data_IF_211956125765
#
_entry.id   IF_211956125765
#
_cell.length_a   1.000
_cell.length_b   1.000
_cell.length_c   1.000
_cell.angle_alpha   90.00
_cell.angle_beta   90.00
_cell.angle_gamma   90.00
#
_symmetry.space_group_name_H-M   'P 1'
#
loop_
_entity.id
_entity.type
_entity.pdbx_description
1 polymer ?
#
# COMPACT_ATOMS: atom_id res chain seq x y z
N UNK A 1 -24.26 34.16 -25.42
CA UNK A 1 -24.54 34.75 -23.58
C UNK A 1 -25.62 33.74 -24.07
N UNK A 2 -26.11 32.93 -22.98
CA UNK A 2 -25.77 31.40 -22.45
C UNK A 2 -26.47 30.95 -21.83
N UNK A 3 -26.01 28.92 -21.31
CA UNK A 3 -26.52 28.53 -20.68
C UNK A 3 -28.00 28.14 -20.63
N UNK A 4 -28.18 26.96 -21.03
CA UNK A 4 -28.98 25.87 -20.28
C UNK A 4 -29.36 24.89 -20.91
N UNK A 5 -29.19 23.39 -20.42
CA UNK A 5 -30.02 22.31 -20.64
C UNK A 5 -30.32 21.96 -22.40
N UNK A 6 -30.63 20.60 -22.27
CA UNK A 6 -30.43 19.13 -21.59
C UNK A 6 -30.88 18.45 -22.85
N UNK A 7 -30.50 17.11 -22.07
CA UNK A 7 -30.49 15.79 -23.50
C UNK A 7 -31.12 15.64 -24.22
N UNK A 8 -30.67 14.67 -25.50
CA UNK A 8 -30.62 13.49 -25.15
C UNK A 8 -29.86 12.23 -26.07
N UNK A 9 -29.24 11.17 -25.68
CA UNK A 9 -29.59 9.54 -26.77
C UNK A 9 -29.05 9.67 -27.57
N UNK A 10 -27.51 9.32 -28.58
CA UNK A 10 -27.26 7.81 -28.87
C UNK A 10 -25.30 8.14 -28.35
N UNK A 11 -24.92 6.87 -28.41
CA UNK A 11 -25.63 5.05 -28.33
C UNK A 11 -24.38 4.83 -27.40
N UNK A 12 -23.95 3.71 -26.60
CA UNK A 12 -22.85 3.41 -26.55
C UNK A 12 -22.96 2.68 -25.04
N UNK A 13 -23.51 1.55 -25.43
CA UNK A 13 -24.11 0.02 -24.63
C UNK A 13 -22.48 -0.37 -24.35
N UNK A 14 -21.81 -0.22 -23.19
CA UNK A 14 -20.51 -1.58 -23.16
C UNK A 14 -21.45 -1.99 -21.59
N UNK A 15 -22.02 -2.93 -21.80
CA UNK A 15 -22.56 -3.97 -20.92
C UNK A 15 -21.57 -4.48 -20.76
N UNK A 16 -21.21 -5.36 -19.47
CA UNK A 16 -19.94 -6.13 -19.05
C UNK A 16 -19.52 -5.79 -17.76
N UNK A 17 -20.64 -6.15 -16.32
CA UNK A 17 -19.66 -6.83 -15.46
C UNK A 17 -20.17 -8.66 -14.99
N UNK A 18 -19.95 -9.31 -14.61
CA UNK A 18 -18.94 -9.31 -13.61
C UNK A 18 -17.33 -10.85 -14.04
N UNK A 19 -16.58 -10.25 -14.19
CA UNK A 19 -15.12 -11.21 -13.87
C UNK A 19 -14.27 -11.14 -13.06
N UNK A 20 -13.48 -11.53 -12.11
CA UNK A 20 -12.91 -12.56 -11.48
C UNK A 20 -12.24 -12.12 -11.85
N UNK A 21 -11.10 -12.26 -10.78
CA UNK A 21 -9.14 -12.31 -10.29
C UNK A 21 -8.35 -12.57 -11.64
N UNK A 22 -8.14 -12.17 -12.33
CA UNK A 22 -6.81 -12.76 -13.07
C UNK A 22 -6.05 -12.00 -12.65
N UNK A 23 -5.80 -12.96 -12.11
CA UNK A 23 -3.82 -12.92 -11.68
C UNK A 23 -3.30 -12.04 -12.19
N UNK A 24 -3.00 -10.71 -12.28
CA UNK A 24 -2.02 -9.57 -12.91
C UNK A 24 -0.48 -10.33 -12.60
N UNK A 25 0.44 -10.90 -13.43
CA UNK A 25 1.80 -11.54 -13.13
C UNK A 25 2.36 -10.13 -12.80
N UNK A 26 2.96 -10.15 -11.99
CA UNK A 26 4.31 -8.89 -11.88
C UNK A 26 4.65 -7.59 -12.56
N UNK A 27 3.68 -6.52 -12.54
CA UNK A 27 4.12 -5.32 -13.78
C UNK A 27 5.63 -4.75 -13.49
N UNK A 28 5.35 -4.44 -14.76
CA UNK A 28 6.89 -3.45 -15.25
C UNK A 28 6.88 -2.50 -13.80
N UNK A 29 5.33 -1.59 -13.85
CA UNK A 29 4.98 -0.78 -13.16
C UNK A 29 5.28 -1.05 -11.59
N UNK A 30 5.21 -2.58 -11.27
CA UNK A 30 5.18 -3.08 -9.96
C UNK A 30 7.02 -2.50 -9.62
N UNK A 31 7.56 -3.43 -10.27
CA UNK A 31 9.13 -2.84 -10.26
C UNK A 31 9.57 -1.57 -10.50
N UNK A 32 9.15 -0.88 -11.12
CA UNK A 32 9.40 0.93 -11.29
C UNK A 32 9.21 1.40 -9.79
N UNK A 33 7.90 1.05 -9.10
CA UNK A 33 7.13 1.37 -7.69
C UNK A 33 8.61 0.72 -6.77
N UNK A 34 9.03 -0.52 -7.10
CA UNK A 34 10.02 -0.61 -5.93
C UNK A 34 11.33 -0.07 -6.13
N UNK A 35 11.18 0.12 -7.37
CA UNK A 35 12.69 1.16 -7.49
C UNK A 35 12.64 2.20 -7.03
N UNK A 36 11.57 2.88 -7.42
CA UNK A 36 11.21 4.49 -6.67
C UNK A 36 11.15 4.30 -5.39
N UNK A 37 10.90 3.61 -4.65
CA UNK A 37 10.88 3.43 -3.11
C UNK A 37 12.45 3.44 -3.02
N UNK A 38 12.67 2.11 -3.25
CA UNK A 38 14.65 2.38 -2.60
C UNK A 38 15.26 3.84 -2.80
N UNK A 39 15.27 4.25 -4.28
CA UNK A 39 15.75 5.05 -4.50
C UNK A 39 15.74 6.48 -3.82
N UNK A 40 14.42 6.60 -3.08
CA UNK A 40 14.13 7.64 -2.07
C UNK A 40 13.88 7.55 -1.03
N UNK A 41 13.94 6.05 -0.44
CA UNK A 41 14.30 5.79 1.03
C UNK A 41 15.44 5.64 1.50
N UNK A 42 15.99 5.71 2.87
CA UNK A 42 17.14 5.25 3.25
C UNK A 42 16.85 4.08 4.13
N UNK A 43 18.37 2.91 4.40
CA UNK A 43 18.01 1.89 5.29
C UNK A 43 17.08 1.25 4.97
N UNK A 44 16.68 0.63 3.56
CA UNK A 44 15.58 -0.19 2.92
C UNK A 44 16.03 -1.55 3.28
N UNK A 45 14.97 -2.24 3.66
CA UNK A 45 15.45 -3.89 3.80
C UNK A 45 14.01 -4.73 2.59
N UNK A 46 14.78 -5.48 2.45
CA UNK A 46 13.30 -6.24 1.18
C UNK A 46 13.39 -7.89 2.44
N UNK A 47 11.86 -7.92 2.41
CA UNK A 47 11.48 -8.74 2.94
C UNK A 47 10.79 -9.72 1.83
N UNK A 48 10.66 -10.81 1.50
CA UNK A 48 10.03 -11.76 0.77
C UNK A 48 9.55 -12.73 1.09
N UNK A 49 7.98 -12.36 0.66
CA UNK A 49 7.12 -13.44 1.10
C UNK A 49 6.60 -14.56 0.20
N UNK A 50 7.05 -15.88 0.22
CA UNK A 50 6.75 -16.80 -0.49
C UNK A 50 5.24 -16.66 -1.19
N UNK A 51 5.32 -17.19 -2.23
CA UNK A 51 3.63 -17.97 -2.45
C UNK A 51 3.11 -19.16 -1.46
N UNK A 52 1.90 -18.42 -0.96
CA UNK A 52 1.03 -19.48 -0.67
C UNK A 52 0.12 -20.01 -1.40
N UNK A 53 -1.26 -21.00 -0.53
CA UNK A 53 -2.29 -21.05 -1.49
C UNK A 53 -3.34 -19.66 -1.82
N UNK A 54 -3.53 -18.77 -0.99
CA UNK A 54 -4.35 -17.43 -1.29
C UNK A 54 -3.54 -16.48 -1.47
N UNK A 55 -2.26 -16.42 -2.12
CA UNK A 55 -1.34 -15.55 -1.92
C UNK A 55 -0.33 -15.64 -2.80
N UNK A 56 0.15 -14.62 -3.69
CA UNK A 56 1.55 -14.60 -4.88
C UNK A 56 2.52 -14.40 -4.05
N UNK A 57 3.88 -14.76 -4.75
CA UNK A 57 5.14 -14.13 -4.25
C UNK A 57 5.04 -12.72 -4.19
N UNK A 58 5.34 -11.72 -2.83
CA UNK A 58 5.37 -10.17 -2.99
C UNK A 58 6.89 -10.37 -2.30
N UNK A 59 7.14 -9.06 -2.55
CA UNK A 59 8.42 -8.22 -1.78
C UNK A 59 7.68 -7.10 -0.94
N UNK A 60 7.81 -7.06 -0.05
CA UNK A 60 7.80 -6.08 1.29
C UNK A 60 9.01 -5.25 1.11
N UNK A 61 8.71 -4.05 1.14
CA UNK A 61 10.48 -3.12 1.21
C UNK A 61 9.92 -2.14 2.28
N UNK A 62 10.71 -2.02 3.45
CA UNK A 62 10.75 -1.10 4.90
C UNK A 62 11.79 -0.12 5.26
N UNK A 63 11.78 0.64 4.94
CA UNK A 63 12.57 1.55 5.08
C UNK A 63 12.90 2.26 6.93
N UNK A 64 14.19 2.89 6.87
CA UNK A 64 14.93 3.25 7.99
C UNK A 64 13.74 3.44 9.19
N UNK A 65 12.84 4.23 9.12
CA UNK A 65 11.63 5.04 10.05
C UNK A 65 10.45 4.48 9.88
N UNK A 66 10.35 3.01 9.01
CA UNK A 66 9.26 2.11 8.97
C UNK A 66 8.27 2.06 7.92
N UNK A 67 8.63 3.42 7.08
CA UNK A 67 7.75 3.51 5.67
C UNK A 67 7.89 2.30 4.76
N UNK A 68 7.22 1.57 4.06
CA UNK A 68 7.26 0.16 3.69
C UNK A 68 6.33 0.35 2.42
N UNK A 69 6.73 -0.09 1.38
CA UNK A 69 6.31 -0.58 0.41
C UNK A 69 5.37 -2.45 -0.46
N UNK A 70 4.52 -2.67 -0.61
CA UNK A 70 4.20 -4.41 -0.40
C UNK A 70 3.71 -4.05 -2.00
N UNK A 71 4.58 -5.21 -3.13
CA UNK A 71 4.21 -5.35 -4.16
C UNK A 71 4.25 -6.87 -5.04
N UNK A 72 3.79 -7.49 -5.29
CA UNK A 72 3.76 -8.87 -6.30
C UNK A 72 5.03 -8.84 -7.24
N UNK A 73 5.70 -10.08 -7.10
CA UNK A 73 6.91 -10.40 -7.86
C UNK A 73 7.03 -11.48 -8.71
N UNK A 74 7.38 -11.98 -9.40
CA UNK A 74 7.92 -12.90 -10.50
C UNK A 74 7.82 -13.89 -9.90
N UNK A 75 9.24 -13.91 -8.46
CA UNK A 75 9.69 -15.10 -7.77
C UNK A 75 9.88 -15.03 -6.58
N UNK A 76 10.65 -15.78 -5.91
CA UNK A 76 11.34 -15.69 -4.72
C UNK A 76 13.13 -15.06 -5.19
N UNK A 77 13.36 -15.67 -6.26
CA UNK A 77 14.75 -15.58 -6.93
C UNK A 77 14.83 -14.44 -7.43
N UNK A 78 13.63 -13.95 -8.14
CA UNK A 78 13.73 -12.30 -8.91
C UNK A 78 13.61 -11.35 -7.50
N UNK A 79 12.82 -11.56 -6.29
CA UNK A 79 12.79 -10.62 -5.66
C UNK A 79 14.36 -10.42 -5.28
N UNK A 80 15.14 -11.18 -4.54
CA UNK A 80 16.21 -11.88 -4.25
C UNK A 80 17.48 -10.81 -5.13
N UNK A 81 17.13 -11.18 -6.52
CA UNK A 81 17.91 -10.92 -7.31
C UNK A 81 17.54 -9.52 -7.67
N UNK A 82 16.57 -8.62 -7.78
CA UNK A 82 16.22 -7.49 -7.65
C UNK A 82 16.80 -6.51 -6.32
N UNK A 83 16.56 -7.09 -5.10
CA UNK A 83 17.02 -6.50 -4.37
C UNK A 83 19.14 -6.59 -4.46
N UNK A 84 19.40 -7.20 -4.65
CA UNK A 84 20.66 -7.81 -4.73
C UNK A 84 21.08 -6.81 -5.85
N UNK A 85 20.53 -6.42 -7.03
CA UNK A 85 20.95 -5.26 -7.77
C UNK A 85 20.90 -3.97 -7.44
N UNK A 86 19.99 -3.77 -6.32
CA UNK A 86 19.92 -2.67 -5.87
C UNK A 86 20.76 -2.19 -4.51
N UNK A 87 21.60 -2.80 -4.12
CA UNK A 87 22.44 -3.42 -2.72
C UNK A 87 21.46 -2.83 -1.55
N UNK A 88 20.12 -3.95 -2.11
CA UNK A 88 19.33 -3.58 -0.89
C UNK A 88 19.16 -5.31 0.03
N UNK A 89 19.75 -5.49 0.96
CA UNK A 89 19.78 -6.78 1.91
C UNK A 89 18.12 -7.38 1.83
N UNK A 90 18.04 -8.49 1.55
CA UNK A 90 17.14 -9.44 1.79
C UNK A 90 17.11 -10.35 2.18
N UNK A 91 15.36 -10.73 2.98
CA UNK A 91 15.16 -11.79 3.84
C UNK A 91 14.05 -12.86 3.29
N UNK A 92 13.55 -13.90 3.76
CA UNK A 92 12.52 -14.50 4.31
C UNK A 92 11.74 -14.10 4.93
N UNK A 93 10.75 -13.51 4.92
CA UNK A 93 9.90 -12.47 6.10
C UNK A 93 9.30 -13.85 6.70
N UNK A 94 9.03 -15.07 6.25
CA UNK A 94 8.38 -16.55 6.84
C UNK A 94 9.59 -16.85 8.01
N UNK A 95 10.46 -16.29 7.94
CA UNK A 95 11.89 -16.64 9.29
C UNK A 95 12.34 -15.63 9.74
N UNK A 96 12.33 -14.59 9.43
CA UNK A 96 12.59 -13.14 10.23
C UNK A 96 11.42 -12.74 10.60
N UNK A 97 10.57 -12.60 9.83
CA UNK A 97 9.38 -12.12 10.61
C UNK A 97 8.94 -10.70 10.13
N UNK A 98 8.14 -9.61 10.47
CA UNK A 98 7.84 -8.37 10.05
C UNK A 98 8.58 -7.87 11.32
N UNK A 99 9.34 -6.72 10.54
CA UNK A 99 10.27 -6.05 11.38
C UNK A 99 9.49 -5.03 12.34
N UNK A 100 9.80 -4.36 13.64
CA UNK A 100 8.99 -3.55 14.39
C UNK A 100 9.12 -2.83 14.15
N UNK A 101 10.05 -1.89 13.67
CA UNK A 101 9.35 -0.60 12.78
C UNK A 101 8.34 -0.36 12.12
N UNK A 102 7.93 -1.15 10.94
CA UNK A 102 6.75 -0.76 10.27
C UNK A 102 5.97 -1.00 11.03
N UNK A 103 5.98 -2.02 11.87
CA UNK A 103 4.73 -1.92 13.17
C UNK A 103 4.20 -0.84 14.16
N UNK A 104 5.45 0.41 13.99
CA UNK A 104 5.25 1.24 14.87
C UNK A 104 4.89 2.59 14.09
N UNK A 105 5.02 1.98 12.81
CA UNK A 105 4.99 3.36 11.39
C UNK A 105 3.44 3.49 11.49
N UNK A 106 2.91 1.63 11.27
CA UNK A 106 1.64 1.59 11.26
C UNK A 106 0.75 2.04 12.75
N UNK A 107 1.35 1.84 13.57
CA UNK A 107 0.94 2.42 15.05
C UNK A 107 0.59 4.18 14.77
N UNK A 108 1.37 4.80 14.21
CA UNK A 108 1.69 6.33 13.87
C UNK A 108 0.41 6.99 12.96
N UNK A 109 0.69 5.66 11.97
CA UNK A 109 -0.30 6.21 10.45
C UNK A 109 -2.07 6.02 11.20
N UNK A 110 -1.88 5.19 12.01
CA UNK A 110 -3.31 5.18 12.56
C UNK A 110 -3.99 5.64 13.87
N UNK A 111 -2.90 6.26 14.22
CA UNK A 111 -3.07 7.47 15.46
C UNK A 111 -3.52 9.10 14.81
N UNK A 112 -2.65 9.20 13.68
CA UNK A 112 -3.09 10.49 12.77
C UNK A 112 -4.00 10.47 12.06
N UNK A 113 -4.67 9.42 11.64
CA UNK A 113 -5.67 9.12 10.97
C UNK A 113 -6.67 9.40 11.88
N UNK A 114 -6.99 8.67 13.45
CA UNK A 114 -7.92 9.20 14.07
C UNK A 114 -8.17 10.11 14.88
N UNK A 115 -7.28 10.92 14.69
CA UNK A 115 -7.41 12.88 15.21
C UNK A 115 -7.83 14.05 14.04
N UNK A 116 -7.34 13.37 13.02
CA UNK A 116 -8.36 13.84 11.70
C UNK A 116 -9.87 13.69 11.54
N UNK A 117 -10.28 12.52 12.06
CA UNK A 117 -11.72 11.48 11.88
C UNK A 117 -12.77 12.30 13.14
N UNK A 118 -12.24 12.77 14.16
CA UNK A 118 -12.82 12.96 15.11
C UNK A 118 -13.42 14.46 15.01
N UNK A 119 -14.42 14.38 14.74
CA UNK A 119 -15.79 15.30 14.45
C UNK A 119 -15.79 15.78 15.53
N UNK A 120 -15.77 16.62 16.31
CA UNK A 120 -16.32 17.43 17.12
C UNK A 120 -18.27 16.59 17.56
N UNK A 121 -17.88 15.87 18.82
CA UNK A 121 -19.46 15.43 19.46
C UNK A 121 -20.26 16.43 19.50
N UNK A 122 -21.23 16.75 18.83
CA UNK A 122 -22.08 17.60 19.39
C UNK A 122 -23.06 17.57 20.71
N UNK A 123 -23.02 16.89 21.15
CA UNK A 123 -23.54 16.12 21.95
C UNK A 123 -22.43 16.29 23.52
N UNK A 124 -21.42 16.89 23.24
CA UNK A 124 -20.41 16.91 24.38
C UNK A 124 -20.84 18.44 25.15
N UNK A 125 -21.28 18.65 26.37
CA UNK A 125 -21.82 19.79 26.58
C UNK A 125 -20.41 20.14 27.20
N UNK A 126 -20.26 21.62 27.37
CA UNK A 126 -19.15 21.83 28.42
C UNK A 126 -19.42 21.73 29.63
N UNK A 127 -18.54 21.15 30.77
CA UNK A 127 -18.05 21.18 31.72
C UNK A 127 -19.20 22.59 32.55
N UNK A 128 -19.78 22.57 33.40
CA UNK A 128 -20.02 23.78 34.30
C UNK A 128 -19.69 24.48 34.73
N UNK A 129 -19.11 25.35 34.81
CA UNK A 129 -18.00 26.88 35.31
C UNK A 129 -18.45 26.65 36.64
N UNK A 130 -17.71 26.02 37.62
CA UNK A 130 -17.24 26.37 38.75
C UNK A 130 -17.30 27.63 38.96
N UNK A 131 -18.35 28.15 40.44
CA UNK A 131 -18.50 29.98 40.18
C UNK A 131 -18.24 29.77 42.17
#
# INVERSE_FOLDING_TARGET
>A
MGLRDRFRRRRGLSRGGPTGSTVRAADTADSEHLRAFVASRRGVEGFVEPRTTVSEVTLLLVAHDGEWTRRRVPSVDWAHDFANRLGVPSYDAAVVGIPQRMRDYNRRQKLAQSDGQKAPNPFSSPPPSAG
#
